data_IF_472614347455
#
_entry.id   IF_472614347455
#
_cell.length_a   1.000
_cell.length_b   1.000
_cell.length_c   1.000
_cell.angle_alpha   90.00
_cell.angle_beta   90.00
_cell.angle_gamma   90.00
#
_symmetry.space_group_name_H-M   'P 1'
#
loop_
_entity.id
_entity.type
_entity.pdbx_description
1 polymer ?
#
# COMPACT_ATOMS: atom_id res chain seq x y z
N UNK A 1 20.82 -6.48 10.67
CA UNK A 1 20.08 -5.01 10.93
C UNK A 1 18.71 -5.81 9.57
N UNK A 2 17.60 -5.46 10.25
CA UNK A 2 16.30 -5.82 9.83
C UNK A 2 15.97 -4.51 8.57
N UNK A 3 15.27 -4.91 7.47
CA UNK A 3 15.04 -4.22 6.89
C UNK A 3 13.38 -4.33 6.47
N UNK A 4 12.89 -3.25 6.85
CA UNK A 4 11.23 -2.93 7.21
C UNK A 4 11.28 -1.89 5.79
N UNK A 5 10.26 -2.68 4.75
CA UNK A 5 9.16 -1.45 3.76
C UNK A 5 8.33 -1.26 4.46
N UNK A 6 8.25 0.62 4.48
CA UNK A 6 7.46 1.18 4.62
C UNK A 6 6.41 1.82 3.30
N UNK A 7 5.29 1.94 3.20
CA UNK A 7 4.46 2.39 2.33
C UNK A 7 3.03 3.46 2.61
N UNK A 8 3.23 4.59 1.98
CA UNK A 8 2.61 5.75 2.37
C UNK A 8 1.65 5.80 0.82
N UNK A 9 0.06 6.45 0.88
CA UNK A 9 -0.60 6.57 0.07
C UNK A 9 0.03 7.39 -1.34
N UNK A 10 0.69 8.56 -0.85
CA UNK A 10 1.41 9.71 -1.81
C UNK A 10 2.94 9.62 -1.53
N UNK A 11 3.54 9.90 -3.33
CA UNK A 11 5.12 10.72 -2.61
C UNK A 11 5.71 11.40 -1.55
N UNK A 12 4.58 12.45 -1.76
CA UNK A 12 4.77 13.44 -0.51
C UNK A 12 5.04 13.07 0.79
N UNK A 13 3.62 12.54 0.93
CA UNK A 13 3.38 11.73 2.25
C UNK A 13 4.85 11.05 2.71
N UNK A 14 4.80 10.07 1.83
CA UNK A 14 6.54 9.17 1.96
C UNK A 14 7.55 9.83 2.07
N UNK A 15 7.57 11.09 1.51
CA UNK A 15 8.75 11.83 2.13
C UNK A 15 8.82 12.60 3.25
N UNK A 16 7.69 13.27 3.64
CA UNK A 16 7.84 14.00 4.80
C UNK A 16 7.60 13.06 6.31
N UNK A 17 7.43 11.69 5.58
CA UNK A 17 7.47 10.60 6.99
C UNK A 17 8.87 10.28 6.78
N UNK A 18 9.55 9.97 5.52
CA UNK A 18 10.73 10.00 5.92
C UNK A 18 11.43 10.81 6.41
N UNK A 19 11.36 12.31 6.17
CA UNK A 19 12.01 13.82 6.41
C UNK A 19 12.02 13.20 7.94
N UNK A 20 10.65 12.74 8.58
CA UNK A 20 10.58 13.23 10.31
C UNK A 20 11.28 11.98 10.50
N UNK A 21 11.05 10.75 10.28
CA UNK A 21 11.80 9.79 10.75
C UNK A 21 13.03 9.78 10.92
N UNK A 22 13.88 10.09 9.79
CA UNK A 22 15.61 10.03 9.27
C UNK A 22 16.10 11.67 9.97
N UNK A 23 15.01 12.39 10.76
CA UNK A 23 15.47 13.81 11.03
C UNK A 23 16.05 14.25 9.95
N UNK A 24 15.76 14.18 8.75
CA UNK A 24 16.30 14.76 7.40
C UNK A 24 17.39 14.32 6.47
N UNK A 25 18.29 12.88 7.82
CA UNK A 25 19.65 12.21 6.99
C UNK A 25 18.78 10.83 6.15
N UNK A 26 17.66 11.18 5.31
CA UNK A 26 17.39 10.15 4.44
C UNK A 26 18.25 10.14 3.42
N UNK A 27 18.67 8.72 2.68
CA UNK A 27 19.21 8.64 1.14
C UNK A 27 18.28 8.76 0.17
N UNK A 28 18.19 9.52 -1.23
CA UNK A 28 16.56 9.25 -2.02
C UNK A 28 17.24 8.11 -3.00
N UNK A 29 16.75 7.34 -3.04
CA UNK A 29 16.83 5.88 -4.63
C UNK A 29 15.86 6.00 -5.18
N UNK A 30 16.03 5.36 -7.00
CA UNK A 30 14.66 5.70 -7.55
C UNK A 30 13.87 4.07 -7.55
N UNK A 31 12.83 4.37 -8.22
CA UNK A 31 11.94 3.15 -7.95
C UNK A 31 12.02 2.82 -9.86
N UNK A 32 10.73 1.95 -10.16
CA UNK A 32 10.29 1.54 -11.46
C UNK A 32 9.72 2.86 -12.02
N UNK A 33 8.84 3.78 -10.78
CA UNK A 33 8.23 4.79 -11.66
C UNK A 33 8.45 5.76 -11.30
N UNK A 34 8.54 6.69 -11.94
CA UNK A 34 9.45 8.21 -11.83
C UNK A 34 8.75 9.09 -11.04
N UNK A 35 7.26 8.94 -10.35
CA UNK A 35 7.42 9.86 -9.49
C UNK A 35 6.87 9.25 -7.82
N UNK A 36 7.52 7.85 -7.60
CA UNK A 36 7.48 6.98 -6.02
C UNK A 36 8.74 6.84 -6.13
N UNK A 37 9.04 7.60 -5.33
CA UNK A 37 10.58 7.41 -4.90
C UNK A 37 11.17 6.48 -4.02
N UNK A 38 12.14 6.07 -3.86
CA UNK A 38 12.60 5.17 -2.13
C UNK A 38 13.06 6.13 -1.41
N UNK A 39 13.04 6.31 -0.45
CA UNK A 39 13.63 7.36 0.64
C UNK A 39 13.82 5.85 2.16
N UNK A 40 15.45 5.68 2.19
CA UNK A 40 15.57 4.82 2.93
C UNK A 40 17.16 5.60 3.95
N UNK A 41 16.48 5.07 5.32
CA UNK A 41 17.48 5.40 6.34
C UNK A 41 17.72 4.40 7.55
N UNK A 42 18.70 4.75 8.01
CA UNK A 42 18.65 3.80 9.52
C UNK A 42 17.55 4.49 10.78
N UNK A 43 17.37 3.73 11.03
CA UNK A 43 16.41 4.38 12.79
C UNK A 43 16.44 3.12 13.60
N UNK A 44 16.44 2.88 14.93
CA UNK A 44 16.16 2.21 15.99
C UNK A 44 14.70 1.98 16.39
N UNK A 45 14.18 0.79 16.05
CA UNK A 45 12.76 0.46 16.28
C UNK A 45 12.58 -0.59 17.72
N UNK A 46 12.28 0.35 18.36
CA UNK A 46 11.99 -0.70 19.87
C UNK A 46 13.44 -1.40 20.29
N UNK A 47 13.98 -0.65 20.39
CA UNK A 47 15.47 -1.62 20.42
C UNK A 47 16.02 -2.63 19.58
N UNK A 48 15.75 -2.36 18.23
CA UNK A 48 15.99 -3.06 17.03
C UNK A 48 16.92 -2.25 15.78
N UNK A 49 17.76 -2.22 15.65
CA UNK A 49 18.35 -1.99 14.21
C UNK A 49 17.68 -1.96 13.10
N UNK A 50 16.39 -1.32 12.32
CA UNK A 50 16.47 -0.85 11.17
C UNK A 50 17.14 -0.23 9.93
N UNK A 51 16.94 -0.83 8.99
CA UNK A 51 16.86 0.01 8.13
C UNK A 51 15.50 0.01 7.28
N UNK A 52 15.34 1.05 7.14
CA UNK A 52 13.68 1.96 6.60
C UNK A 52 14.24 2.06 5.04
N UNK A 53 12.65 1.55 4.11
CA UNK A 53 12.86 1.80 3.10
C UNK A 53 11.09 2.59 3.06
N UNK A 54 11.20 3.39 2.55
CA UNK A 54 9.99 4.28 2.48
C UNK A 54 9.71 4.66 1.24
N UNK A 55 8.70 4.39 0.67
CA UNK A 55 8.18 4.87 -0.96
C UNK A 55 6.75 4.83 -0.37
N UNK A 56 6.05 5.09 -1.36
CA UNK A 56 4.68 5.25 -1.53
C UNK A 56 3.94 4.43 -2.75
N UNK A 57 2.30 4.19 -2.88
CA UNK A 57 1.71 4.24 -3.84
C UNK A 57 1.12 5.91 -4.13
N UNK A 58 0.05 5.70 -5.17
CA UNK A 58 -0.39 7.03 -5.97
C UNK A 58 -1.93 6.65 -5.95
N UNK A 59 -2.58 6.52 -4.41
CA UNK A 59 -4.02 6.40 -4.22
C UNK A 59 -3.83 4.58 -4.70
N UNK A 60 -5.42 4.37 -4.98
CA UNK A 60 -5.46 2.97 -5.31
C UNK A 60 -4.70 2.04 -6.32
N UNK A 61 -4.07 1.01 -6.64
CA UNK A 61 -3.08 0.35 -6.57
C UNK A 61 -3.91 -0.26 -7.95
N UNK A 62 -5.07 -0.63 -7.47
CA UNK A 62 -5.93 -2.16 -7.76
C UNK A 62 -7.08 -1.29 -8.43
N UNK A 63 -7.76 -2.11 -9.32
CA UNK A 63 -9.36 -1.54 -9.21
C UNK A 63 -10.21 -3.29 -9.66
N UNK A 64 -11.16 -3.10 -9.25
CA UNK A 64 -12.07 -4.53 -9.80
C UNK A 64 -12.59 -4.22 -11.25
N UNK A 65 -12.56 -5.03 -11.75
CA UNK A 65 -13.11 -4.94 -13.53
C UNK A 65 -13.64 -6.66 -14.13
N UNK A 66 -14.09 -6.23 -14.67
CA UNK A 66 -14.85 -7.55 -15.46
C UNK A 66 -13.75 -8.10 -16.71
N UNK A 67 -13.73 -9.74 -16.47
CA UNK A 67 -12.83 -10.31 -17.34
C UNK A 67 -13.16 -10.80 -18.53
N UNK A 68 -12.54 -10.79 -19.88
CA UNK A 68 -13.18 -11.83 -20.73
C UNK A 68 -14.02 -11.07 -21.81
N UNK A 69 -15.44 -11.81 -22.15
CA UNK A 69 -16.46 -11.71 -22.82
C UNK A 69 -17.15 -10.26 -21.92
N UNK A 70 -16.93 -10.04 -20.34
CA UNK A 70 -17.53 -9.39 -19.37
C UNK A 70 -17.36 -8.04 -19.74
N UNK A 71 -16.02 -7.97 -19.77
CA UNK A 71 -15.37 -6.27 -20.41
C UNK A 71 -15.78 -5.77 -21.25
N UNK A 72 -16.21 -6.43 -22.45
CA UNK A 72 -16.45 -5.54 -23.98
C UNK A 72 -18.08 -5.54 -23.56
N UNK A 73 -18.69 -4.43 -23.70
CA UNK A 73 -20.06 -3.64 -24.12
C UNK A 73 -21.16 -4.70 -24.51
N UNK A 74 -20.66 -5.51 -25.56
CA UNK A 74 -21.09 -6.52 -26.50
C UNK A 74 -21.16 -7.59 -26.69
N UNK A 75 -20.14 -7.76 -25.42
CA UNK A 75 -19.89 -9.38 -25.45
C UNK A 75 -20.27 -10.06 -24.20
N UNK A 76 -21.82 -9.57 -23.66
CA UNK A 76 -22.70 -10.28 -23.00
C UNK A 76 -23.58 -9.58 -22.83
N UNK A 77 -24.68 -10.23 -22.15
CA UNK A 77 -26.28 -9.35 -22.03
C UNK A 77 -25.78 -8.43 -20.19
N UNK A 78 -26.42 -7.69 -19.88
CA UNK A 78 -26.00 -7.08 -19.07
C UNK A 78 -26.43 -7.24 -17.56
N UNK A 79 -27.53 -8.28 -17.35
CA UNK A 79 -28.19 -9.13 -16.60
C UNK A 79 -26.79 -9.62 -16.21
N UNK A 80 -26.55 -10.40 -16.73
CA UNK A 80 -25.03 -11.24 -16.80
C UNK A 80 -24.62 -10.88 -15.21
N UNK A 81 -24.09 -9.03 -15.62
CA UNK A 81 -23.06 -8.80 -14.87
C UNK A 81 -23.13 -8.77 -13.64
N UNK A 82 -24.50 -8.82 -12.55
CA UNK A 82 -24.70 -8.92 -11.40
C UNK A 82 -24.16 -10.15 -10.85
N UNK A 83 -23.99 -11.24 -11.58
CA UNK A 83 -23.30 -12.71 -11.73
C UNK A 83 -21.91 -12.76 -11.89
N UNK A 84 -21.52 -12.22 -13.03
CA UNK A 84 -20.15 -12.64 -12.89
C UNK A 84 -19.19 -12.25 -12.35
N UNK A 85 -17.96 -12.71 -12.61
CA UNK A 85 -16.88 -12.91 -11.60
C UNK A 85 -16.20 -12.00 -11.95
N UNK A 86 -16.13 -10.90 -10.98
CA UNK A 86 -15.50 -9.22 -10.77
C UNK A 86 -13.53 -9.66 -10.24
N UNK A 87 -12.88 -9.30 -10.60
CA UNK A 87 -11.44 -9.32 -9.90
C UNK A 87 -10.43 -8.00 -9.90
N UNK A 88 -9.51 -8.12 -9.17
CA UNK A 88 -8.83 -6.77 -8.84
C UNK A 88 -7.28 -6.87 -9.82
N UNK A 89 -7.63 -6.15 -10.65
CA UNK A 89 -6.35 -5.77 -11.48
C UNK A 89 -5.75 -4.67 -11.31
N UNK A 90 -4.32 -4.83 -11.84
CA UNK A 90 -3.66 -3.54 -11.85
C UNK A 90 -4.51 -2.27 -12.57
N UNK A 91 -4.39 -0.89 -11.92
CA UNK A 91 -4.44 0.03 -12.85
C UNK A 91 -3.65 0.36 -14.00
N UNK A 92 -3.87 0.65 -15.09
CA UNK A 92 -2.90 0.93 -15.88
C UNK A 92 -2.05 2.38 -15.76
N UNK A 93 -0.63 1.93 -15.95
CA UNK A 93 0.34 2.89 -15.46
C UNK A 93 0.55 2.63 -14.22
N UNK A 94 0.11 1.66 -13.30
CA UNK A 94 0.80 1.57 -11.89
C UNK A 94 1.48 0.53 -11.84
N UNK A 95 1.70 -0.71 -12.68
CA UNK A 95 2.30 -1.26 -13.20
C UNK A 95 3.78 -0.86 -12.80
N UNK A 96 4.92 -0.38 -12.86
CA UNK A 96 6.01 0.12 -12.06
C UNK A 96 5.85 0.50 -10.69
N UNK A 97 5.28 0.61 -9.69
CA UNK A 97 4.71 1.19 -8.73
C UNK A 97 4.80 -0.08 -8.02
N UNK A 98 3.95 -1.12 -8.45
CA UNK A 98 3.46 -2.93 -8.39
C UNK A 98 5.24 -3.37 -8.36
N UNK A 99 5.50 -3.20 -9.56
CA UNK A 99 6.79 -3.86 -9.67
C UNK A 99 7.94 -3.14 -8.69
N UNK A 100 7.96 -2.38 -8.01
CA UNK A 100 8.74 -1.91 -7.30
C UNK A 100 8.34 -2.06 -5.74
N UNK A 101 7.18 -2.19 -5.31
CA UNK A 101 6.71 -3.32 -3.78
C UNK A 101 6.86 -4.52 -4.19
N UNK A 102 6.81 -5.26 -5.34
CA UNK A 102 7.44 -6.87 -5.45
C UNK A 102 8.99 -6.98 -5.04
N UNK A 103 9.52 -6.05 -5.61
CA UNK A 103 11.37 -6.01 -5.88
C UNK A 103 11.93 -6.02 -4.56
N UNK A 104 11.08 -4.77 -3.30
CA UNK A 104 11.31 -4.47 -2.07
C UNK A 104 10.72 -5.52 -1.33
N UNK A 105 9.48 -6.16 -1.22
CA UNK A 105 9.28 -7.00 -0.51
C UNK A 105 9.92 -8.63 -0.56
N UNK A 106 10.62 -8.70 -1.50
CA UNK A 106 11.74 -9.66 -1.80
C UNK A 106 12.53 -9.81 -0.15
N UNK A 107 13.37 -7.93 -0.23
CA UNK A 107 14.35 -8.25 0.50
C UNK A 107 14.10 -7.57 1.94
N UNK A 108 12.57 -7.54 2.01
CA UNK A 108 12.35 -6.97 3.43
C UNK A 108 11.86 -7.80 4.30
N UNK A 109 11.94 -7.79 5.69
CA UNK A 109 11.13 -8.94 6.58
C UNK A 109 9.90 -8.06 7.05
N UNK A 110 9.59 -6.84 7.42
CA UNK A 110 8.47 -6.41 7.34
C UNK A 110 7.96 -5.29 6.35
N UNK A 111 6.55 -4.98 6.61
CA UNK A 111 6.02 -4.20 6.14
C UNK A 111 4.86 -3.50 6.58
N UNK A 112 5.45 -1.75 6.98
CA UNK A 112 4.53 -1.23 7.86
C UNK A 112 3.69 -0.18 6.63
N UNK A 113 2.49 -0.39 6.58
CA UNK A 113 1.23 0.55 6.13
C UNK A 113 1.36 1.88 6.87
N UNK A 114 1.00 3.18 5.94
CA UNK A 114 1.38 4.83 6.44
C UNK A 114 0.43 4.95 5.09
N UNK A 115 -0.44 4.78 4.66
CA UNK A 115 -1.66 5.07 4.24
C UNK A 115 -2.96 5.87 4.83
N UNK A 116 -3.48 6.71 4.48
CA UNK A 116 -4.31 7.77 5.70
C UNK A 116 -5.16 6.90 6.17
N UNK A 117 -5.69 7.22 7.58
CA UNK A 117 -6.13 6.70 8.10
C UNK A 117 -7.77 6.82 8.24
N UNK A 118 -8.14 6.20 7.10
CA UNK A 118 -9.68 6.54 6.96
C UNK A 118 -9.88 4.60 6.10
N UNK A 119 -11.18 4.86 5.77
CA UNK A 119 -11.11 2.98 4.67
C UNK A 119 -11.14 3.02 3.73
N UNK A 120 -10.81 4.22 2.86
CA UNK A 120 -10.19 4.18 1.91
C UNK A 120 -8.55 3.83 1.50
N UNK A 121 -7.91 4.52 2.91
CA UNK A 121 -6.19 4.26 3.35
C UNK A 121 -6.04 2.91 3.77
N UNK A 122 -7.60 2.47 4.61
CA UNK A 122 -7.13 0.57 5.15
C UNK A 122 -7.39 0.10 3.56
N UNK A 123 -8.33 0.12 3.02
CA UNK A 123 -8.34 -0.37 1.80
C UNK A 123 -7.05 -0.79 0.56
N UNK A 124 -6.49 0.93 0.74
CA UNK A 124 -5.26 0.71 0.05
C UNK A 124 -4.28 -0.33 0.61
N UNK A 125 -4.20 0.04 1.84
CA UNK A 125 -3.32 -0.83 2.51
C UNK A 125 -3.39 -2.39 2.45
N UNK A 126 -4.75 -2.76 1.95
CA UNK A 126 -4.66 -4.28 1.78
C UNK A 126 -4.36 -4.77 0.38
N UNK A 127 -4.59 -3.65 -0.33
CA UNK A 127 -3.94 -3.72 -1.64
C UNK A 127 -2.37 -4.01 -1.94
N UNK A 128 -1.58 -3.06 -1.14
CA UNK A 128 0.13 -3.22 -1.03
C UNK A 128 -0.01 -4.74 -0.58
N UNK A 129 -0.55 -4.89 0.89
CA UNK A 129 -0.28 -5.96 1.58
C UNK A 129 -0.39 -7.36 0.78
N UNK A 130 -1.72 -7.55 -0.43
CA UNK A 130 -1.63 -8.70 -0.98
C UNK A 130 -0.72 -8.66 -2.46
N UNK A 131 0.00 -7.54 -2.66
CA UNK A 131 0.64 -7.29 -3.67
C UNK A 131 2.25 -8.12 -3.03
N UNK A 132 2.35 -7.26 -1.73
CA UNK A 132 3.40 -7.75 -1.19
C UNK A 132 3.79 -9.36 -1.03
N UNK A 133 2.42 -10.10 -0.56
CA UNK A 133 2.26 -11.34 0.17
C UNK A 133 2.27 -12.18 -0.72
N UNK A 134 2.13 -11.79 -2.27
CA UNK A 134 1.77 -12.64 -3.42
C UNK A 134 3.52 -13.34 -3.68
N UNK A 135 4.31 -12.27 -3.06
CA UNK A 135 6.08 -12.36 -3.41
C UNK A 135 6.63 -13.26 -2.09
N UNK A 136 6.36 -12.18 -0.82
CA UNK A 136 6.62 -13.48 0.33
C UNK A 136 5.06 -13.60 1.25
N UNK A 137 5.11 -14.52 1.38
CA UNK A 137 3.43 -15.18 1.77
C UNK A 137 3.73 -15.05 3.75
N UNK A 138 4.77 -14.97 3.80
CA UNK A 138 5.10 -15.15 5.54
C UNK A 138 5.60 -13.75 6.07
N UNK A 139 5.62 -12.35 5.07
CA UNK A 139 5.90 -10.99 5.40
C UNK A 139 5.07 -10.89 6.61
N UNK A 140 6.00 -10.29 7.31
CA UNK A 140 5.34 -9.54 8.86
C UNK A 140 4.65 -7.96 8.81
N UNK A 141 3.13 -7.86 8.70
CA UNK A 141 2.30 -6.59 8.18
C UNK A 141 1.98 -6.34 9.71
N UNK A 142 2.32 -4.64 9.61
CA UNK A 142 1.74 -3.51 10.72
C UNK A 142 0.98 -2.33 9.96
N UNK A 143 0.64 -1.55 10.70
CA UNK A 143 -0.30 -0.42 10.40
C UNK A 143 0.05 0.62 11.69
N UNK A 144 0.81 1.04 10.43
CA UNK A 144 0.72 2.85 11.65
C UNK A 144 -0.71 3.36 11.99
N UNK A 145 -1.18 4.34 12.88
CA UNK A 145 -1.98 4.64 13.04
C UNK A 145 -1.62 6.51 13.22
N UNK A 146 -2.04 7.68 12.45
CA UNK A 146 -1.67 8.99 12.96
C UNK A 146 -2.92 9.68 12.28
N UNK A 147 -2.69 10.46 13.08
CA UNK A 147 -3.96 11.61 12.99
C UNK A 147 -3.17 13.01 11.27
N UNK A 148 -2.23 12.83 11.83
CA UNK A 148 -1.40 14.31 10.97
C UNK A 148 0.36 14.08 10.85
N UNK A 149 0.77 14.46 10.26
CA UNK A 149 2.20 14.33 9.60
C UNK A 149 3.11 15.23 10.58
N UNK A 150 3.40 15.23 12.14
CA UNK A 150 4.32 15.84 12.15
C UNK A 150 5.12 14.80 13.43
N UNK A 151 6.33 15.62 14.17
CA UNK A 151 7.05 13.92 14.60
C UNK A 151 6.51 13.58 15.66
N UNK A 152 6.01 14.34 16.38
CA UNK A 152 4.92 13.64 17.78
C UNK A 152 4.00 12.30 17.53
N UNK A 153 3.28 12.88 16.58
CA UNK A 153 2.39 11.81 15.83
C UNK A 153 2.67 10.44 15.56
N UNK A 154 3.64 10.90 14.57
CA UNK A 154 4.70 10.03 13.52
C UNK A 154 5.49 8.94 14.14
N UNK A 155 6.04 9.82 15.93
CA UNK A 155 6.92 8.81 16.35
C UNK A 155 5.70 8.01 17.56
N UNK A 156 4.79 8.42 18.17
CA UNK A 156 3.40 7.68 18.67
C UNK A 156 2.63 6.45 17.46
N UNK A 157 2.99 6.88 16.75
CA UNK A 157 2.91 5.61 15.67
C UNK A 157 3.50 4.78 15.33
N UNK A 158 5.14 5.14 16.12
CA UNK A 158 5.91 3.66 15.64
C UNK A 158 5.74 3.07 16.83
N UNK A 159 6.14 3.50 18.20
CA UNK A 159 5.57 2.68 19.23
C UNK A 159 4.30 2.25 19.37
N UNK A 160 3.70 2.49 18.78
CA UNK A 160 1.80 2.01 18.65
C UNK A 160 1.51 1.55 17.46
N UNK A 161 2.27 0.81 16.78
CA UNK A 161 2.28 -0.08 15.58
C UNK A 161 0.81 -1.25 15.54
N UNK A 162 -0.05 -1.40 15.20
CA UNK A 162 -1.50 -2.21 14.83
C UNK A 162 -1.56 -3.35 13.87
N UNK A 163 -2.07 -4.29 14.00
CA UNK A 163 -2.47 -4.88 12.60
C UNK A 163 -3.43 -4.11 11.89
N UNK A 164 -3.68 -4.25 10.36
CA UNK A 164 -4.45 -3.80 9.35
C UNK A 164 -5.85 -4.37 9.82
N UNK A 165 -7.11 -3.53 9.55
CA UNK A 165 -8.72 -3.65 9.84
C UNK A 165 -9.19 -4.15 8.71
N UNK A 166 -9.14 -5.85 8.35
CA UNK A 166 -9.36 -6.45 7.67
C UNK A 166 -11.43 -5.95 7.39
N UNK A 167 -12.19 -5.59 8.22
CA UNK A 167 -13.44 -5.39 7.84
C UNK A 167 -13.48 -4.15 7.79
N UNK A 168 -12.69 -2.74 7.39
CA UNK A 168 -13.02 -1.45 6.84
C UNK A 168 -12.68 -1.62 5.59
N UNK A 169 -11.34 -2.85 5.17
CA UNK A 169 -10.95 -3.04 3.51
C UNK A 169 -12.37 -3.75 2.69
N UNK A 170 -12.69 -4.86 3.84
CA UNK A 170 -14.50 -5.08 2.94
C UNK A 170 -15.32 -4.78 3.00
N UNK A 171 -15.56 -3.74 3.69
CA UNK A 171 -16.50 -2.63 3.21
C UNK A 171 -16.12 -2.04 2.19
N UNK A 172 -15.69 -1.32 1.63
CA UNK A 172 -14.84 -0.91 0.62
C UNK A 172 -15.02 -1.63 -0.50
N UNK A 173 -14.26 -2.65 -0.42
CA UNK A 173 -14.52 -4.07 -1.47
C UNK A 173 -16.07 -4.06 -1.86
N UNK A 174 -17.11 -4.74 -0.71
CA UNK A 174 -18.06 -4.82 -1.14
C UNK A 174 -18.84 -3.40 -2.05
N UNK A 175 -18.49 -1.91 -1.16
CA UNK A 175 -19.35 -0.72 -2.49
C UNK A 175 -18.92 -0.66 -3.44
N UNK A 176 -17.38 -1.06 -3.37
CA UNK A 176 -16.81 -0.95 -4.83
C UNK A 176 -17.11 -2.00 -6.24
N UNK A 177 -17.32 -3.50 -5.68
CA UNK A 177 -18.08 -4.23 -6.41
C UNK A 177 -19.20 -4.12 -6.59
N UNK A 178 -20.47 -3.70 -5.84
CA UNK A 178 -21.76 -3.21 -5.99
C UNK A 178 -21.72 -1.86 -7.20
N UNK A 179 -20.55 -1.04 -6.77
CA UNK A 179 -20.77 0.47 -7.37
C UNK A 179 -20.67 0.06 -9.38
N UNK A 180 -19.43 -1.25 -9.45
CA UNK A 180 -19.34 -1.65 -10.82
C UNK A 180 -20.28 -2.39 -11.30
N UNK A 181 -21.08 -3.23 -10.86
CA UNK A 181 -22.26 -4.28 -10.83
C UNK A 181 -24.08 -3.10 -11.35
N UNK A 182 -24.04 -2.39 -10.83
CA UNK A 182 -25.17 -1.56 -10.67
C UNK A 182 -25.01 -0.38 -11.61
#
# INVERSE_FOLDING_TARGET
>A
MVRVLNVAEKNDAAKNLASIMSRGGFTRAEGFSVYNKLYEFDMNLNGERCHMVMTSVSGHLLNYAFTGTYRSWLGCNPLQLFEAPAIKMCIEGMEPIKQTLEREARLASRLIIWTDCDREGENIGFEIINVCRAIKPNLQVQRAKFSEITPASVMRALQNLSVPDEKQSAAVDVRSELDLRI
#
